data_IF_100270122066
#
_entry.id   IF_100270122066
#
_cell.length_a   1.000
_cell.length_b   1.000
_cell.length_c   1.000
_cell.angle_alpha   90.00
_cell.angle_beta   90.00
_cell.angle_gamma   90.00
#
_symmetry.space_group_name_H-M   'P 1'
#
loop_
_entity.id
_entity.type
_entity.pdbx_description
1 polymer ?
#
# COMPACT_ATOMS: atom_id res chain seq x y z
N UNK A 1 1.20 -6.16 12.79
CA UNK A 1 2.78 -6.40 13.64
C UNK A 1 2.51 -7.44 14.22
N UNK A 2 3.83 -8.27 14.44
CA UNK A 2 3.48 -9.53 15.16
C UNK A 2 3.99 -9.48 16.84
N UNK A 3 2.93 -9.82 17.67
CA UNK A 3 2.85 -9.73 19.48
C UNK A 3 4.15 -10.57 19.79
N UNK A 4 5.43 -10.13 19.11
CA UNK A 4 6.73 -10.66 20.30
C UNK A 4 7.34 -9.49 21.14
N UNK A 5 7.85 -9.84 22.41
CA UNK A 5 7.67 -9.03 23.06
C UNK A 5 9.55 -8.44 22.97
N UNK A 6 10.44 -8.77 22.54
CA UNK A 6 11.67 -8.35 22.27
C UNK A 6 11.70 -7.33 21.01
N UNK A 7 12.01 -6.23 20.50
CA UNK A 7 11.87 -5.19 19.77
C UNK A 7 12.69 -6.13 18.64
N UNK A 8 13.89 -6.45 18.97
CA UNK A 8 14.82 -6.99 18.09
C UNK A 8 14.20 -7.94 17.35
N UNK A 9 13.77 -9.30 18.36
CA UNK A 9 13.33 -10.84 17.60
C UNK A 9 11.63 -9.79 16.80
N UNK A 10 11.37 -9.35 17.48
CA UNK A 10 9.93 -9.43 16.60
C UNK A 10 10.32 -8.40 14.97
N UNK A 11 11.39 -7.26 15.48
CA UNK A 11 12.05 -7.05 13.78
C UNK A 11 12.77 -8.31 13.29
N UNK A 12 13.32 -8.90 13.36
CA UNK A 12 14.25 -10.08 12.42
C UNK A 12 12.83 -11.01 12.22
N UNK A 13 12.09 -11.10 13.15
CA UNK A 13 10.72 -11.85 12.29
C UNK A 13 10.07 -11.57 11.31
N UNK A 14 9.52 -9.94 11.49
CA UNK A 14 9.16 -9.68 10.22
C UNK A 14 9.99 -9.17 9.56
N UNK A 15 11.70 -9.32 9.19
CA UNK A 15 12.18 -9.15 8.18
C UNK A 15 12.12 -10.63 7.74
N UNK A 16 11.89 -11.38 8.29
CA UNK A 16 12.33 -12.80 7.59
C UNK A 16 10.68 -13.24 6.94
N UNK A 17 9.66 -12.87 7.51
CA UNK A 17 8.32 -12.89 6.86
C UNK A 17 8.16 -12.50 6.06
N UNK A 18 8.51 -10.69 5.59
CA UNK A 18 8.74 -10.22 4.60
C UNK A 18 9.15 -10.69 3.52
N UNK A 19 10.34 -10.70 3.91
CA UNK A 19 11.53 -11.71 2.74
C UNK A 19 11.48 -12.62 2.18
N UNK A 20 10.64 -13.83 2.61
CA UNK A 20 9.98 -15.21 2.78
C UNK A 20 9.89 -15.21 1.03
N UNK A 21 10.51 -16.45 0.90
CA UNK A 21 10.00 -17.49 -0.59
C UNK A 21 9.31 -18.37 -0.45
N UNK A 22 8.37 -18.59 0.63
CA UNK A 22 7.52 -19.85 0.99
C UNK A 22 6.24 -19.49 0.32
N UNK A 23 5.87 -20.63 -0.29
CA UNK A 23 4.28 -20.52 -0.71
C UNK A 23 3.84 -20.21 0.42
N UNK A 24 2.89 -19.59 -0.15
CA UNK A 24 1.36 -18.94 0.67
C UNK A 24 0.33 -20.03 0.62
N UNK A 25 0.43 -21.69 0.14
CA UNK A 25 -0.25 -22.68 0.18
C UNK A 25 -1.59 -22.65 -1.01
N UNK A 26 -2.28 -23.37 -0.85
CA UNK A 26 -3.33 -23.04 -1.86
C UNK A 26 -4.27 -22.04 -1.15
N UNK A 27 -5.29 -21.31 -2.06
CA UNK A 27 -6.16 -20.42 -1.50
C UNK A 27 -7.37 -21.72 -0.75
N UNK A 28 -7.59 -21.81 0.63
CA UNK A 28 -7.96 -22.18 1.44
C UNK A 28 -9.25 -21.58 2.44
N UNK A 29 -10.35 -21.87 3.16
CA UNK A 29 -10.84 -21.24 3.94
C UNK A 29 -10.32 -20.40 5.33
N UNK A 30 -9.16 -21.49 5.45
CA UNK A 30 -7.82 -21.07 6.47
C UNK A 30 -7.18 -19.59 5.98
N UNK A 31 -6.66 -19.88 4.95
CA UNK A 31 -5.46 -18.74 4.30
C UNK A 31 -6.27 -17.78 3.81
N UNK A 32 -7.78 -17.18 3.80
CA UNK A 32 -8.65 -16.59 3.13
C UNK A 32 -8.70 -15.64 4.84
N UNK A 33 -9.17 -16.44 5.93
CA UNK A 33 -8.80 -16.41 6.99
C UNK A 33 -7.90 -15.33 7.63
N UNK A 34 -6.56 -15.75 7.15
CA UNK A 34 -5.14 -15.49 7.65
C UNK A 34 -5.20 -13.93 6.85
N UNK A 35 -5.32 -14.30 5.60
CA UNK A 35 -5.89 -12.92 5.03
C UNK A 35 -6.84 -11.65 4.86
N UNK A 36 -8.14 -11.80 5.15
CA UNK A 36 -9.01 -10.98 5.70
C UNK A 36 -8.51 -10.56 7.30
N UNK A 37 -7.77 -11.50 8.23
CA UNK A 37 -7.23 -10.71 9.72
C UNK A 37 -6.24 -9.95 9.69
N UNK A 38 -5.30 -10.32 8.48
CA UNK A 38 -4.01 -9.42 8.13
C UNK A 38 -3.91 -8.28 7.65
N UNK A 39 -4.94 -8.47 6.73
CA UNK A 39 -5.17 -6.98 5.69
C UNK A 39 -6.25 -6.24 5.31
N UNK A 40 -7.61 -6.55 6.55
CA UNK A 40 -8.73 -6.21 6.31
C UNK A 40 -9.67 -5.75 7.18
N UNK A 41 -10.55 -4.99 7.53
CA UNK A 41 -11.11 -5.08 8.65
C UNK A 41 -11.67 -5.54 9.09
N UNK A 42 -12.57 -5.98 10.30
CA UNK A 42 -13.69 -6.51 10.84
C UNK A 42 -14.83 -7.09 9.85
N UNK A 43 -15.26 -5.83 9.59
CA UNK A 43 -16.32 -6.01 8.13
C UNK A 43 -16.45 -6.48 7.14
N UNK A 44 -15.03 -6.40 6.60
CA UNK A 44 -15.14 -7.07 4.85
C UNK A 44 -15.81 -7.88 4.14
N UNK A 45 -16.22 -7.64 3.18
CA UNK A 45 -17.22 -8.03 2.56
C UNK A 45 -16.47 -9.85 2.24
N UNK A 46 -16.97 -10.95 1.99
CA UNK A 46 -16.44 -11.99 1.62
C UNK A 46 -15.81 -12.25 0.24
N UNK A 47 -16.74 -11.55 -0.68
CA UNK A 47 -16.29 -11.79 -2.17
C UNK A 47 -15.02 -10.93 -2.14
N UNK A 48 -14.90 -9.37 -1.32
CA UNK A 48 -13.77 -8.82 -1.42
C UNK A 48 -12.52 -9.38 -0.66
N UNK A 49 -12.59 -10.24 0.14
CA UNK A 49 -11.52 -11.51 0.65
C UNK A 49 -11.22 -12.30 -0.24
N UNK A 50 -12.13 -12.82 -0.92
CA UNK A 50 -11.84 -13.64 -1.86
C UNK A 50 -10.78 -13.44 -2.99
N UNK A 51 -10.95 -12.00 -3.81
CA UNK A 51 -10.31 -11.34 -4.46
C UNK A 51 -8.85 -10.81 -3.99
N UNK A 52 -8.97 -10.79 -2.68
CA UNK A 52 -7.44 -10.34 -2.37
C UNK A 52 -6.81 -11.15 -1.94
N UNK A 53 -7.28 -12.74 -1.69
CA UNK A 53 -6.69 -13.84 -1.25
C UNK A 53 -6.24 -14.26 -3.00
N UNK A 54 -6.98 -14.05 -3.95
CA UNK A 54 -6.54 -14.51 -5.03
C UNK A 54 -5.19 -14.00 -5.50
N UNK A 55 -5.33 -12.53 -5.53
CA UNK A 55 -4.23 -11.71 -5.74
C UNK A 55 -2.88 -11.92 -5.14
N UNK A 56 -3.03 -12.23 -3.52
CA UNK A 56 -1.87 -12.26 -3.16
C UNK A 56 -1.38 -13.21 -3.77
N UNK A 57 -2.17 -14.50 -3.27
CA UNK A 57 -1.74 -16.15 -3.61
C UNK A 57 -1.28 -16.56 -5.50
N UNK A 58 -1.47 -15.22 -6.67
CA UNK A 58 -1.23 -14.93 -7.52
C UNK A 58 0.24 -14.55 -7.95
N UNK A 59 0.60 -13.60 -7.46
CA UNK A 59 1.59 -13.07 -6.96
C UNK A 59 2.63 -13.65 -7.14
N UNK A 60 4.05 -13.97 -7.85
CA UNK A 60 4.92 -15.04 -7.76
C UNK A 60 5.99 -14.78 -6.59
N UNK A 61 6.19 -15.72 -6.04
CA UNK A 61 6.89 -15.50 -4.88
C UNK A 61 8.00 -15.11 -4.56
N UNK A 62 8.93 -14.81 -5.71
CA UNK A 62 9.81 -14.38 -6.06
C UNK A 62 9.54 -12.43 -6.12
N UNK A 63 8.90 -12.28 -6.81
CA UNK A 63 8.30 -10.89 -6.79
C UNK A 63 7.99 -10.74 -5.41
N UNK A 64 6.83 -11.25 -4.72
CA UNK A 64 6.50 -10.76 -3.48
C UNK A 64 7.75 -10.58 -2.50
N UNK A 65 9.03 -11.92 -2.56
CA UNK A 65 9.61 -11.95 -1.34
C UNK A 65 10.61 -10.76 -2.04
N UNK A 66 11.02 -10.18 -3.11
CA UNK A 66 11.94 -9.31 -3.39
C UNK A 66 11.09 -7.63 -3.05
N UNK A 67 9.98 -7.37 -3.12
CA UNK A 67 9.12 -6.10 -2.70
C UNK A 67 9.33 -6.34 -1.06
N UNK A 68 9.02 -7.43 -0.67
CA UNK A 68 8.98 -7.45 1.04
C UNK A 68 10.58 -6.74 1.32
N UNK A 69 11.60 -7.23 0.92
CA UNK A 69 12.96 -6.63 1.18
C UNK A 69 13.25 -4.94 0.35
N UNK A 70 12.45 -4.71 -0.21
CA UNK A 70 12.31 -3.21 -0.67
C UNK A 70 11.97 -2.22 0.83
N UNK A 71 10.47 -2.68 1.12
CA UNK A 71 10.04 -1.94 1.90
C UNK A 71 10.83 -2.05 3.32
N UNK A 72 11.65 -3.05 3.69
CA UNK A 72 12.50 -3.05 4.88
C UNK A 72 13.54 -2.27 4.79
N UNK A 73 14.05 -1.86 3.89
CA UNK A 73 14.87 -1.17 3.26
C UNK A 73 14.82 0.65 3.18
N UNK A 74 13.41 0.72 2.88
CA UNK A 74 12.57 2.03 2.10
C UNK A 74 12.63 3.40 3.31
N UNK A 75 13.62 3.75 3.06
CA UNK A 75 13.51 4.98 4.65
C UNK A 75 13.40 6.02 3.81
N UNK A 76 12.13 6.56 3.71
CA UNK A 76 11.42 8.05 3.78
C UNK A 76 11.32 9.15 3.96
N UNK A 77 10.84 8.83 5.33
CA UNK A 77 10.30 9.50 6.17
C UNK A 77 10.69 10.93 5.98
N UNK A 78 12.15 11.27 5.94
CA UNK A 78 12.47 12.41 6.52
C UNK A 78 12.26 13.00 4.90
N UNK A 79 11.58 12.64 4.12
CA UNK A 79 11.54 13.09 2.67
C UNK A 79 10.17 13.60 2.76
N UNK A 80 9.36 14.05 3.18
CA UNK A 80 7.99 13.93 3.57
C UNK A 80 7.66 15.64 3.05
N UNK A 81 8.80 15.76 4.20
CA UNK A 81 8.58 17.61 3.35
C UNK A 81 8.68 18.33 2.43
N UNK A 82 9.36 17.29 1.15
CA UNK A 82 10.11 17.49 0.22
C UNK A 82 8.55 17.53 -1.02
N UNK A 83 7.55 16.64 -0.44
CA UNK A 83 6.19 16.79 -0.97
C UNK A 83 5.35 18.26 -1.07
N UNK A 84 5.58 19.02 -2.44
CA UNK A 84 5.14 20.26 -2.50
C UNK A 84 3.79 20.64 -2.85
N UNK A 85 3.34 19.50 -3.29
CA UNK A 85 1.66 19.11 -4.30
C UNK A 85 1.11 19.02 -2.86
N UNK A 86 -0.31 19.61 -2.88
CA UNK A 86 -1.46 19.19 -2.42
C UNK A 86 -1.39 17.57 -1.87
N UNK A 87 -1.60 17.46 -1.24
CA UNK A 87 -1.81 15.65 -0.88
C UNK A 87 -2.39 15.38 0.54
N UNK A 88 -3.22 14.48 0.18
CA UNK A 88 -4.29 13.68 1.36
C UNK A 88 -3.65 12.37 1.44
N UNK A 89 -4.22 12.32 2.92
CA UNK A 89 -3.61 10.88 3.51
C UNK A 89 -4.73 10.11 3.81
N UNK A 90 -5.11 8.68 3.84
CA UNK A 90 -6.13 7.93 3.86
C UNK A 90 -5.84 6.67 4.28
N UNK A 91 -6.36 6.79 5.58
CA UNK A 91 -5.80 5.36 6.34
C UNK A 91 -7.24 4.56 7.03
N UNK A 92 -6.96 3.35 6.77
CA UNK A 92 -7.93 2.68 8.02
C UNK A 92 -7.32 2.10 9.39
N UNK A 93 -8.66 2.37 10.19
CA UNK A 93 -8.70 2.59 11.65
C UNK A 93 -7.99 1.38 11.60
N UNK A 94 -8.49 0.05 11.23
CA UNK A 94 -8.74 -1.27 11.48
C UNK A 94 -6.87 -1.91 11.38
N UNK A 95 -6.08 -1.25 10.21
CA UNK A 95 -4.62 -1.21 9.44
C UNK A 95 -4.57 -2.12 10.77
N UNK A 96 -3.86 -3.14 10.30
CA UNK A 96 -2.79 -4.10 11.09
C UNK A 96 -0.90 -3.97 10.62
N UNK A 97 -1.21 -3.64 9.14
CA UNK A 97 0.17 -3.71 8.46
C UNK A 97 0.96 -2.38 8.45
N UNK A 98 0.29 -1.35 8.53
CA UNK A 98 0.82 -0.05 8.78
C UNK A 98 -0.03 0.54 10.26
N UNK A 99 0.19 0.60 10.74
CA UNK A 99 -0.64 0.86 12.30
C UNK A 99 -1.10 2.97 11.74
N UNK A 100 -1.91 2.98 12.20
CA UNK A 100 -2.15 4.62 12.28
C UNK A 100 -1.33 5.85 12.39
N UNK A 101 -1.07 5.57 13.62
CA UNK A 101 0.35 6.42 13.72
C UNK A 101 1.21 6.74 12.73
N UNK A 102 1.89 6.23 11.40
CA UNK A 102 2.38 5.89 10.44
C UNK A 102 1.62 7.37 9.83
N UNK A 103 0.10 7.09 9.54
CA UNK A 103 -0.32 8.15 9.09
C UNK A 103 -0.67 9.59 9.56
N UNK A 104 -0.95 9.49 10.73
CA UNK A 104 -0.60 10.63 11.62
C UNK A 104 0.76 11.23 11.11
N UNK A 105 1.67 10.74 11.02
CA UNK A 105 3.21 11.38 11.37
C UNK A 105 3.31 11.59 9.87
N UNK A 106 2.64 11.38 8.94
CA UNK A 106 3.09 11.92 7.63
C UNK A 106 2.22 13.09 7.47
N UNK A 107 0.81 12.97 8.03
CA UNK A 107 -0.16 14.11 7.64
C UNK A 107 0.56 15.54 8.38
N UNK A 108 1.54 14.86 9.60
CA UNK A 108 2.08 15.93 10.00
C UNK A 108 3.33 16.38 9.86
N UNK A 109 4.12 15.72 8.55
CA UNK A 109 5.30 16.17 7.83
C UNK A 109 4.89 16.82 6.69
N UNK A 110 3.65 17.02 6.07
CA UNK A 110 3.50 17.12 4.91
C UNK A 110 3.27 18.88 4.80
N UNK A 111 3.81 19.71 3.83
CA UNK A 111 3.78 20.94 3.50
C UNK A 111 2.04 21.58 3.13
N UNK A 112 1.70 20.54 2.60
CA UNK A 112 0.46 20.95 1.94
C UNK A 112 -0.24 19.68 2.24
N UNK A 113 -0.73 19.33 3.46
CA UNK A 113 -1.78 18.32 3.79
C UNK A 113 -3.19 19.04 3.90
N UNK A 114 -3.86 18.33 2.44
CA UNK A 114 -5.51 18.59 2.79
C UNK A 114 -5.94 18.39 3.20
N UNK A 115 -5.59 16.59 4.17
CA UNK A 115 -6.37 16.20 5.08
C UNK A 115 -6.22 15.14 5.74
N UNK A 116 -6.12 14.54 6.50
CA UNK A 116 -5.62 12.96 6.74
C UNK A 116 -7.08 12.72 7.04
N UNK A 117 -7.74 11.28 6.44
CA UNK A 117 -9.02 10.75 5.85
C UNK A 117 -8.77 9.19 7.11
N UNK A 118 -9.09 9.30 7.78
CA UNK A 118 -9.27 8.22 8.61
C UNK A 118 -10.87 7.29 8.45
N UNK A 119 -10.58 6.08 7.94
CA UNK A 119 -11.51 5.39 7.73
C UNK A 119 -12.11 4.12 8.29
N UNK A 120 -13.25 4.11 9.51
CA UNK A 120 -13.44 3.21 10.65
C UNK A 120 -13.72 1.87 10.26
N UNK A 121 -13.07 1.02 11.31
CA UNK A 121 -12.75 -0.24 10.63
C UNK A 121 -12.50 -0.88 9.82
N UNK A 122 -11.86 -0.19 8.92
CA UNK A 122 -11.20 -0.38 7.55
C UNK A 122 -9.98 -0.79 7.61
N UNK A 123 -9.52 -1.90 6.95
CA UNK A 123 -7.77 -2.12 7.28
C UNK A 123 -6.95 -1.51 6.19
N UNK A 124 -6.02 -2.85 6.08
CA UNK A 124 -4.84 -1.98 4.88
C UNK A 124 -5.24 -1.61 3.25
N UNK A 125 -6.86 -2.69 2.84
CA UNK A 125 -7.08 -2.70 1.39
C UNK A 125 -8.21 -1.83 1.24
N UNK A 126 -7.71 -0.31 1.38
CA UNK A 126 -9.04 0.85 1.79
C UNK A 126 -9.59 0.91 0.53
N UNK A 127 -8.73 0.85 -0.74
CA UNK A 127 -9.38 1.14 -1.91
C UNK A 127 -10.55 0.03 -2.75
N UNK A 128 -10.07 -1.32 -1.99
CA UNK A 128 -10.98 -2.61 -2.22
C UNK A 128 -12.00 -2.31 -1.22
N UNK A 129 -12.05 -2.16 -0.17
CA UNK A 129 -12.58 -2.34 1.19
C UNK A 129 -13.95 -1.02 1.14
N UNK A 130 -13.56 0.18 0.62
CA UNK A 130 -14.62 1.10 0.77
C UNK A 130 -13.98 2.28 -0.86
N UNK A 131 -13.94 1.58 -2.43
CA UNK A 131 -14.04 2.34 -3.43
C UNK A 131 -14.44 3.62 -3.44
N UNK A 132 -15.31 4.01 -3.37
CA UNK A 132 -16.33 5.33 -2.64
C UNK A 132 -15.33 6.37 -1.95
N UNK A 133 -15.13 5.58 -0.88
CA UNK A 133 -14.30 6.66 -0.11
C UNK A 133 -13.01 7.35 -0.44
N UNK A 134 -12.52 6.12 -0.97
CA UNK A 134 -10.92 6.43 -2.30
C UNK A 134 -11.22 7.63 -2.97
N UNK A 135 -11.90 6.88 -3.72
CA UNK A 135 -12.28 7.77 -5.29
C UNK A 135 -13.05 8.93 -4.76
N UNK A 136 -13.82 9.20 -3.73
CA UNK A 136 -14.02 10.43 -3.34
C UNK A 136 -13.08 11.58 -3.21
N UNK A 137 -12.11 11.11 -2.58
CA UNK A 137 -10.90 11.97 -1.67
C UNK A 137 -10.32 11.87 -3.11
N UNK A 138 -9.66 11.36 -4.38
CA UNK A 138 -9.08 11.09 -5.65
C UNK A 138 -9.75 12.45 -6.24
N UNK A 139 -11.17 12.21 -6.44
CA UNK A 139 -12.18 13.19 -7.22
C UNK A 139 -12.40 14.63 -6.45
N UNK A 140 -11.96 14.68 -5.70
CA UNK A 140 -12.00 16.16 -4.92
C UNK A 140 -10.52 16.50 -5.12
N UNK A 141 -9.42 16.06 -5.42
CA UNK A 141 -7.76 16.12 -5.42
C UNK A 141 -8.01 17.31 -6.97
N UNK A 142 -8.66 16.43 -7.64
CA UNK A 142 -8.61 16.54 -9.25
C UNK A 142 -9.41 17.92 -9.55
N UNK A 143 -10.45 17.49 -8.78
CA UNK A 143 -11.25 19.08 -8.91
C UNK A 143 -11.06 20.07 -8.61
N UNK A 144 -10.23 20.14 -7.45
CA UNK A 144 -9.89 21.10 -6.48
C UNK A 144 -8.31 22.06 -7.61
N UNK A 145 -7.80 20.85 -8.03
CA UNK A 145 -5.97 20.89 -8.16
C UNK A 145 -5.95 20.87 -9.78
N UNK A 146 -7.00 19.93 -10.52
CA UNK A 146 -6.55 19.51 -11.22
C UNK A 146 -6.43 20.26 -12.62
N UNK A 147 -6.73 21.51 -12.77
CA UNK A 147 -7.21 22.61 -14.21
C UNK A 147 -5.35 23.20 -14.00
N UNK A 148 -4.43 23.11 -13.14
CA UNK A 148 -2.89 23.34 -13.68
C UNK A 148 -2.20 22.59 -14.83
N UNK A 149 -2.73 22.27 -15.81
CA UNK A 149 -1.98 22.20 -16.89
C UNK A 149 -0.86 23.45 -17.75
N UNK A 150 0.36 23.45 -16.83
CA UNK A 150 1.29 23.44 -17.82
C UNK A 150 1.55 22.99 -19.20
N UNK A 151 1.36 23.11 -20.15
CA UNK A 151 1.56 21.98 -21.66
C UNK A 151 2.79 21.43 -21.31
N UNK A 152 2.65 20.00 -21.25
CA UNK A 152 3.46 19.10 -21.24
C UNK A 152 4.61 19.11 -22.86
N UNK A 153 5.77 19.57 -22.70
CA UNK A 153 6.05 19.16 -24.12
C UNK A 153 6.32 17.40 -24.57
N UNK A 154 5.87 17.30 -25.98
CA UNK A 154 5.69 16.12 -26.10
C UNK A 154 6.93 15.43 -26.22
N UNK A 155 7.53 14.49 -25.60
CA UNK A 155 8.20 13.63 -25.99
C UNK A 155 8.60 12.77 -26.92
N UNK A 156 8.82 13.11 -27.93
CA UNK A 156 8.75 12.20 -29.05
C UNK A 156 10.01 11.12 -28.89
N UNK A 157 9.10 9.85 -28.53
CA UNK A 157 10.24 8.43 -28.33
C UNK A 157 10.76 8.28 -29.53
N UNK A 158 11.89 8.23 -29.80
CA UNK A 158 12.84 7.42 -31.02
C UNK A 158 12.72 6.05 -30.72
N UNK A 159 12.41 5.41 -32.15
CA UNK A 159 11.61 3.90 -31.99
C UNK A 159 13.41 3.17 -31.96
N UNK A 160 13.18 2.13 -30.70
CA UNK A 160 14.42 1.45 -30.15
C UNK A 160 14.67 0.57 -31.65
N UNK A 161 16.17 1.05 -32.24
CA UNK A 161 16.36 0.13 -32.99
C UNK A 161 16.84 -1.78 -32.28
N UNK A 162 16.46 -2.65 -32.81
CA UNK A 162 16.26 -3.63 -32.32
C UNK A 162 17.75 -4.12 -32.94
N UNK A 163 18.98 -4.34 -32.17
CA UNK A 163 19.93 -5.37 -32.50
C UNK A 163 19.75 -6.74 -32.85
N UNK A 164 19.74 -7.20 -33.70
CA UNK A 164 19.89 -8.48 -34.42
C UNK A 164 21.22 -9.40 -33.91
N UNK A 165 21.23 -10.08 -33.16
CA UNK A 165 22.42 -10.73 -32.74
C UNK A 165 22.51 -11.68 -33.97
N UNK A 166 23.93 -12.46 -34.54
CA UNK A 166 24.39 -13.13 -35.62
C UNK A 166 24.06 -14.36 -35.13
#
# INVERSE_FOLDING_TARGET
MLPLRPPRVRALAHRALLGSRAPLGPVTPLSKRLVRYATMGPGADPATVEVCARILHACPRAVRAGWGRVLLDLELDARIGELTMPTAVIAGTADRLTPLEHAHAMAAALPHCTGLIELPGLGHMTPVEDPEAVTGVIRGLVEEYGTSQAPHPSTTQKPHAKEQTA
#
